data_IF_076926949732
#
_entry.id   IF_076926949732
#
_cell.length_a   1.000
_cell.length_b   1.000
_cell.length_c   1.000
_cell.angle_alpha   90.00
_cell.angle_beta   90.00
_cell.angle_gamma   90.00
#
_symmetry.space_group_name_H-M   'P 1'
#
loop_
_entity.id
_entity.type
_entity.pdbx_description
1 polymer ?
#
# COMPACT_ATOMS: atom_id res chain seq x y z
N UNK A 1 -37.54 -1.96 48.86
CA UNK A 1 -37.78 -0.70 48.28
C UNK A 1 -36.85 0.06 48.07
N UNK A 2 -36.01 -0.27 47.04
CA UNK A 2 -35.88 1.08 45.88
C UNK A 2 -35.12 2.28 46.23
N UNK A 3 -33.72 2.87 45.52
CA UNK A 3 -33.00 2.62 44.48
C UNK A 3 -31.80 2.72 44.55
N UNK A 4 -30.88 2.29 43.36
CA UNK A 4 -29.99 2.26 42.51
C UNK A 4 -29.48 4.39 42.92
N UNK A 5 -28.07 4.71 42.93
CA UNK A 5 -27.70 4.50 41.69
C UNK A 5 -26.43 5.16 41.71
N UNK A 6 -25.44 3.67 41.39
CA UNK A 6 -24.09 4.02 41.15
C UNK A 6 -23.93 4.81 40.02
N UNK A 7 -23.17 6.26 39.50
CA UNK A 7 -22.80 7.01 38.77
C UNK A 7 -21.57 6.49 37.69
N UNK A 8 -21.50 5.03 37.46
CA UNK A 8 -20.60 5.09 36.91
C UNK A 8 -20.78 5.65 35.23
N UNK A 9 -19.67 6.60 34.96
CA UNK A 9 -19.55 7.27 33.63
C UNK A 9 -18.17 6.50 33.13
N UNK A 10 -18.57 5.73 32.73
CA UNK A 10 -17.65 4.50 31.64
C UNK A 10 -17.97 5.19 30.31
N UNK A 11 -17.09 6.64 30.39
CA UNK A 11 -17.25 7.37 28.69
C UNK A 11 -16.25 6.10 27.98
N UNK A 12 -16.44 5.28 27.55
CA UNK A 12 -16.25 4.30 26.24
C UNK A 12 -15.84 5.54 25.36
N UNK A 13 -15.27 5.79 25.15
CA UNK A 13 -14.59 6.36 23.76
C UNK A 13 -13.71 5.47 23.13
N UNK A 14 -13.52 4.98 21.99
CA UNK A 14 -12.92 3.93 21.31
C UNK A 14 -11.73 4.61 21.33
N UNK A 15 -10.20 4.14 21.65
CA UNK A 15 -8.96 4.80 21.78
C UNK A 15 -8.93 5.35 20.25
N UNK A 16 -8.44 6.27 20.13
CA UNK A 16 -7.76 6.88 18.95
C UNK A 16 -7.20 6.07 17.96
N UNK A 17 -7.45 5.72 17.02
CA UNK A 17 -6.94 4.83 15.78
C UNK A 17 -5.18 5.46 15.57
N UNK A 18 -4.20 4.45 15.71
CA UNK A 18 -3.10 4.96 15.51
C UNK A 18 -2.85 5.32 13.91
N UNK A 19 -2.07 6.75 13.76
CA UNK A 19 -1.83 7.49 12.70
C UNK A 19 -1.09 6.31 11.55
N UNK A 20 -1.49 6.41 10.27
CA UNK A 20 -1.19 5.65 9.14
C UNK A 20 0.18 6.02 8.82
N UNK A 21 1.13 4.89 8.89
CA UNK A 21 2.81 5.42 8.48
C UNK A 21 2.91 4.42 7.13
N UNK A 22 3.36 4.68 5.82
CA UNK A 22 4.10 3.75 5.06
C UNK A 22 4.74 3.09 5.62
N UNK A 23 4.61 1.34 4.64
CA UNK A 23 5.56 0.79 4.86
C UNK A 23 7.38 0.98 4.69
N UNK A 24 8.13 0.52 5.70
CA UNK A 24 9.49 1.34 5.48
C UNK A 24 10.45 0.20 4.21
N UNK A 25 11.13 1.52 3.64
CA UNK A 25 12.19 1.54 2.30
C UNK A 25 13.61 0.42 3.22
N UNK A 26 13.76 -0.61 2.90
CA UNK A 26 15.09 -1.44 3.56
C UNK A 26 16.00 -1.22 3.17
N UNK A 27 17.54 -0.94 4.06
CA UNK A 27 18.70 -0.50 3.57
C UNK A 27 19.34 -1.07 2.41
N UNK A 28 18.86 -2.27 1.89
CA UNK A 28 19.21 -3.33 0.41
C UNK A 28 18.67 -2.89 -0.34
N UNK A 29 17.17 -2.03 -0.29
CA UNK A 29 16.40 -1.80 -0.96
C UNK A 29 16.42 -0.74 -1.93
N UNK A 30 17.37 0.35 -1.06
CA UNK A 30 17.60 1.75 -1.39
C UNK A 30 18.59 1.88 -2.94
N UNK A 31 18.87 0.67 -3.45
CA UNK A 31 19.84 0.64 -4.59
C UNK A 31 19.12 0.41 -5.62
N UNK A 32 17.49 0.13 -5.32
CA UNK A 32 16.60 -0.02 -6.28
C UNK A 32 16.31 1.27 -7.15
N UNK A 33 16.17 1.19 -8.40
CA UNK A 33 15.79 2.29 -9.30
C UNK A 33 14.70 1.79 -9.95
N UNK A 34 13.28 2.90 -10.05
CA UNK A 34 11.89 2.82 -10.66
C UNK A 34 12.02 3.16 -11.78
N UNK A 35 12.52 2.97 -12.88
CA UNK A 35 12.40 3.14 -14.10
C UNK A 35 10.73 3.10 -14.56
N UNK A 36 10.48 4.91 -15.57
CA UNK A 36 9.28 4.73 -16.03
C UNK A 36 9.17 3.58 -17.73
N UNK A 37 10.39 3.20 -18.32
CA UNK A 37 10.13 2.54 -19.08
C UNK A 37 10.88 0.93 -19.14
N UNK A 38 10.72 -0.35 -19.44
CA UNK A 38 11.58 -1.40 -19.70
C UNK A 38 13.60 -0.58 -19.84
N UNK A 39 14.06 -0.88 -19.04
CA UNK A 39 14.98 -0.37 -19.47
C UNK A 39 16.06 -1.65 -20.51
N UNK A 40 16.68 -0.42 -21.26
CA UNK A 40 17.41 -1.21 -22.55
C UNK A 40 18.68 -1.78 -22.22
N UNK A 41 19.21 -3.12 -22.57
CA UNK A 41 20.51 -3.57 -22.18
C UNK A 41 20.37 -4.27 -20.50
N UNK A 42 19.09 -4.62 -20.23
CA UNK A 42 19.08 -5.42 -18.78
C UNK A 42 18.33 -6.57 -19.18
N UNK A 43 18.50 -7.70 -18.27
CA UNK A 43 18.26 -8.90 -18.28
C UNK A 43 17.06 -8.65 -17.30
N UNK A 44 15.73 -9.47 -17.42
CA UNK A 44 14.21 -9.79 -16.64
C UNK A 44 14.75 -10.74 -16.15
N UNK A 45 14.67 -10.50 -14.51
CA UNK A 45 14.69 -11.53 -13.70
C UNK A 45 13.60 -11.94 -12.89
N UNK A 46 12.46 -11.40 -13.30
CA UNK A 46 10.89 -11.91 -13.00
C UNK A 46 10.13 -11.16 -12.81
N UNK A 47 8.99 -11.29 -12.24
CA UNK A 47 7.92 -10.30 -11.80
C UNK A 47 7.68 -10.12 -10.03
N UNK A 48 7.87 -9.11 -9.37
CA UNK A 48 7.36 -9.12 -8.15
C UNK A 48 5.83 -8.39 -7.63
N UNK A 49 5.62 -8.08 -6.47
CA UNK A 49 4.21 -7.14 -6.10
C UNK A 49 4.84 -6.79 -4.58
N UNK A 50 4.91 -5.14 -4.98
CA UNK A 50 4.64 -4.23 -3.79
C UNK A 50 3.12 -4.15 -2.87
N UNK A 51 3.16 -4.22 -2.13
CA UNK A 51 1.61 -4.14 -1.55
C UNK A 51 1.61 -2.81 0.11
N UNK A 52 1.00 -2.43 0.22
CA UNK A 52 0.88 -1.41 1.79
C UNK A 52 -1.03 -1.64 1.36
N UNK A 53 -1.09 -1.56 3.60
CA UNK A 53 -2.57 -1.33 4.03
C UNK A 53 -2.60 -0.86 5.10
N UNK A 54 -3.67 -0.12 4.86
CA UNK A 54 -4.12 0.79 6.05
C UNK A 54 -4.88 0.12 7.52
N UNK A 55 -5.49 -1.07 7.06
CA UNK A 55 -5.72 -1.83 8.59
C UNK A 55 -6.35 -0.93 9.17
N UNK A 56 -6.24 -0.96 10.72
CA UNK A 56 -7.36 0.00 11.74
C UNK A 56 -6.45 1.41 11.71
N UNK A 57 -5.47 1.77 10.85
CA UNK A 57 -4.86 2.69 10.60
C UNK A 57 -5.96 4.30 10.18
N UNK A 58 -5.46 5.37 10.53
CA UNK A 58 -6.16 6.72 9.87
C UNK A 58 -5.46 7.38 9.24
N UNK A 59 -5.77 8.66 8.72
CA UNK A 59 -5.38 9.23 7.99
C UNK A 59 -4.82 8.85 6.87
N UNK A 60 -4.75 7.71 6.28
CA UNK A 60 -4.15 7.01 4.93
C UNK A 60 -4.49 8.05 4.02
N UNK A 61 -3.43 8.23 3.07
CA UNK A 61 -3.69 9.14 1.68
C UNK A 61 -3.16 7.95 0.47
N UNK A 62 -3.59 8.69 -0.28
CA UNK A 62 -3.35 7.90 -1.56
C UNK A 62 -1.59 7.58 -2.22
N UNK A 63 -1.60 8.97 -2.02
CA UNK A 63 -0.24 8.93 -1.63
C UNK A 63 0.98 8.83 -1.02
N UNK A 64 0.62 8.16 0.32
CA UNK A 64 1.07 7.82 1.49
C UNK A 64 0.76 5.61 1.22
N UNK A 65 0.03 5.51 0.91
CA UNK A 65 -0.22 3.83 0.15
C UNK A 65 0.78 3.78 -0.79
N UNK A 66 0.58 4.81 -1.58
CA UNK A 66 1.50 4.53 -2.81
C UNK A 66 2.78 4.25 -2.54
N UNK A 67 3.27 4.86 -1.48
CA UNK A 67 4.55 5.39 -1.39
C UNK A 67 5.19 4.29 -0.80
N UNK A 68 4.46 3.43 0.40
CA UNK A 68 4.59 1.91 1.20
C UNK A 68 4.59 1.16 0.38
N UNK A 69 3.65 1.05 -1.30
CA UNK A 69 3.35 -0.03 -1.81
C UNK A 69 4.75 -0.40 -2.72
N UNK A 70 5.42 1.19 -2.71
CA UNK A 70 6.20 1.29 -3.97
C UNK A 70 8.13 0.42 -3.09
N UNK A 71 7.88 1.28 -1.38
CA UNK A 71 8.93 0.88 -1.16
C UNK A 71 8.86 -0.83 -0.34
N UNK A 72 7.37 -1.25 -0.50
CA UNK A 72 7.43 -3.18 -0.87
C UNK A 72 7.98 -3.55 -1.75
N UNK A 73 8.06 -3.06 -2.90
CA UNK A 73 8.15 -3.21 -4.07
C UNK A 73 9.48 -3.44 -4.70
N UNK A 74 10.28 -2.58 -3.55
CA UNK A 74 11.42 -2.28 -3.54
C UNK A 74 12.21 -3.54 -2.91
N UNK A 75 11.56 -3.42 -1.93
CA UNK A 75 12.37 -4.14 -0.64
C UNK A 75 12.15 -5.64 -1.62
N UNK A 76 11.50 -5.84 -2.30
CA UNK A 76 11.24 -7.60 -2.57
C UNK A 76 12.03 -7.56 -4.33
N UNK A 77 12.29 -6.56 -4.99
CA UNK A 77 13.15 -6.42 -5.73
C UNK A 77 14.47 -6.52 -5.67
N UNK A 78 14.98 -6.11 -4.02
CA UNK A 78 16.53 -6.15 -3.75
C UNK A 78 16.39 -7.52 -3.21
N UNK A 79 15.41 -8.36 -2.62
CA UNK A 79 15.77 -9.54 -2.75
C UNK A 79 16.16 -10.94 -3.94
N UNK A 80 15.23 -9.94 -4.95
CA UNK A 80 15.35 -11.16 -6.25
C UNK A 80 16.65 -10.72 -7.21
N UNK A 81 16.63 -9.79 -6.78
CA UNK A 81 18.11 -8.99 -7.80
C UNK A 81 19.21 -9.52 -6.99
N UNK A 82 19.60 -9.64 -5.33
CA UNK A 82 20.65 -10.13 -4.85
C UNK A 82 21.90 -9.18 -4.48
N UNK A 83 22.96 -9.03 -3.90
CA UNK A 83 23.70 -8.46 -3.44
C UNK A 83 24.70 -7.79 -4.96
N UNK A 84 25.33 -6.13 -4.53
CA UNK A 84 25.90 -6.13 -5.46
C UNK A 84 25.65 -6.12 -6.91
N UNK A 85 24.13 -6.41 -7.15
CA UNK A 85 23.97 -5.96 -8.79
C UNK A 85 22.72 -4.49 -8.66
N UNK A 86 23.25 -4.15 -9.90
CA UNK A 86 22.29 -2.51 -10.13
C UNK A 86 21.03 -3.27 -11.05
N UNK A 87 20.33 -3.27 -9.56
CA UNK A 87 18.40 -3.45 -10.14
C UNK A 87 17.97 -2.41 -10.69
N UNK A 88 16.72 -2.52 -11.70
CA UNK A 88 15.41 -1.90 -11.88
C UNK A 88 14.52 -2.27 -11.84
N UNK A 89 13.33 -1.33 -11.60
CA UNK A 89 12.00 -1.91 -12.01
C UNK A 89 11.18 -1.21 -12.31
N UNK A 90 10.64 -1.94 -13.74
CA UNK A 90 9.93 -1.02 -14.70
C UNK A 90 7.95 -1.56 -13.61
N UNK A 91 7.00 -0.55 -13.12
CA UNK A 91 6.16 -0.58 -12.94
C UNK A 91 5.12 -1.28 -14.32
N UNK A 92 4.48 -2.26 -14.15
CA UNK A 92 3.36 -2.79 -15.37
C UNK A 92 2.24 -2.67 -14.85
N UNK A 93 1.56 -2.29 -13.33
CA UNK A 93 0.51 -2.56 -13.17
C UNK A 93 0.12 -1.55 -11.45
N UNK A 94 -0.94 -0.79 -11.93
CA UNK A 94 -1.22 0.09 -10.48
C UNK A 94 -2.72 -0.70 -9.77
N UNK A 95 -3.06 -0.88 -8.60
CA UNK A 95 -4.06 -1.30 -8.19
C UNK A 95 -4.57 -0.59 -7.05
N UNK A 96 -5.77 0.17 -7.07
CA UNK A 96 -6.10 0.65 -5.38
C UNK A 96 -7.17 -0.32 -4.89
N UNK A 97 -7.57 -0.49 -4.03
CA UNK A 97 -8.76 -0.94 -3.47
C UNK A 97 -9.39 -0.36 -2.26
N UNK A 98 -11.06 0.20 -2.34
CA UNK A 98 -11.64 1.22 -1.49
C UNK A 98 -12.87 0.26 -1.34
N UNK A 99 -12.95 0.65 0.34
CA UNK A 99 -14.31 0.08 1.09
C UNK A 99 -15.39 1.25 0.78
N UNK A 100 -16.26 1.22 -0.11
CA UNK A 100 -17.24 2.19 -0.45
C UNK A 100 -18.26 1.63 -0.32
N UNK A 101 -19.48 2.72 0.52
CA UNK A 101 -20.82 2.23 0.15
C UNK A 101 -21.55 3.02 -1.02
N UNK A 102 -22.48 1.61 -1.45
CA UNK A 102 -23.41 1.86 -3.02
C UNK A 102 -24.28 1.43 -2.29
N UNK A 103 -25.30 1.94 -2.76
CA UNK A 103 -27.00 2.21 -1.91
C UNK A 103 -26.55 1.98 -0.71
N UNK A 104 -27.17 0.77 0.23
CA UNK A 104 -27.11 0.67 1.45
C UNK A 104 -25.77 -0.40 1.93
N UNK A 105 -25.28 -0.82 1.06
CA UNK A 105 -24.21 -1.87 0.94
C UNK A 105 -22.77 -0.92 1.42
N UNK A 106 -22.24 -1.55 2.04
CA UNK A 106 -20.33 -1.43 2.31
C UNK A 106 -19.88 -2.47 1.08
N UNK A 107 -18.73 -2.08 0.31
CA UNK A 107 -18.51 -3.21 -0.33
C UNK A 107 -17.28 -2.54 -0.90
N UNK A 108 -16.19 -3.78 -1.09
CA UNK A 108 -14.99 -3.72 -1.01
C UNK A 108 -14.98 -3.33 -2.78
N UNK A 109 -14.49 -2.57 -2.98
CA UNK A 109 -14.47 -2.41 -4.48
C UNK A 109 -12.90 -1.70 -5.30
N UNK A 110 -12.93 -1.40 -6.16
CA UNK A 110 -11.52 -1.17 -6.95
C UNK A 110 -12.07 0.24 -7.23
N UNK A 111 -10.75 1.29 -6.70
CA UNK A 111 -11.20 2.55 -6.61
C UNK A 111 -9.71 3.12 -7.36
N UNK A 112 -8.89 2.17 -8.38
CA UNK A 112 -7.74 2.24 -8.84
C UNK A 112 -7.94 4.37 -9.62
N UNK A 113 -9.41 4.28 -10.40
CA UNK A 113 -9.16 5.59 -11.29
C UNK A 113 -10.37 6.33 -10.68
N UNK A 114 -10.31 6.18 -9.19
CA UNK A 114 -11.45 7.17 -8.37
C UNK A 114 -12.41 6.02 -7.98
N UNK A 115 -13.47 6.62 -7.48
CA UNK A 115 -14.53 5.86 -6.59
C UNK A 115 -15.60 5.10 -7.85
N UNK A 116 -15.79 4.16 -7.67
CA UNK A 116 -17.17 3.94 -8.50
C UNK A 116 -18.49 4.64 -8.94
N UNK A 117 -18.48 4.74 -9.96
CA UNK A 117 -20.19 5.25 -10.03
C UNK A 117 -21.11 4.93 -9.00
N UNK A 118 -21.71 5.85 -8.47
CA UNK A 118 -23.08 5.66 -7.31
C UNK A 118 -22.82 5.35 -5.96
N UNK A 119 -21.25 5.32 -5.94
CA UNK A 119 -20.26 5.27 -4.59
C UNK A 119 -20.72 7.22 -3.71
N UNK A 120 -21.36 6.70 -2.57
CA UNK A 120 -21.40 7.89 -1.63
C UNK A 120 -20.44 8.68 -0.94
N UNK A 121 -19.30 7.14 -0.59
CA UNK A 121 -17.90 7.64 0.41
C UNK A 121 -17.17 6.55 -0.10
N UNK A 122 -15.95 6.66 0.46
CA UNK A 122 -14.76 5.61 -0.02
C UNK A 122 -13.82 5.86 1.08
N UNK A 123 -13.27 5.07 1.51
CA UNK A 123 -11.94 4.70 2.46
C UNK A 123 -11.28 4.16 2.04
N UNK A 124 -10.08 4.08 1.76
CA UNK A 124 -9.26 3.46 0.84
C UNK A 124 -8.23 2.22 1.56
N UNK A 125 -8.48 0.87 1.57
CA UNK A 125 -8.29 0.11 2.08
C UNK A 125 -6.46 -0.63 1.93
N UNK A 126 -6.05 -0.85 0.61
CA UNK A 126 -4.94 -1.40 -0.38
C UNK A 126 -4.63 -1.02 -1.30
N UNK A 127 -2.96 -0.75 -1.47
CA UNK A 127 -2.33 -0.57 -2.94
C UNK A 127 -2.02 -1.59 -2.94
N UNK A 128 -1.53 -2.06 -4.16
CA UNK A 128 -0.60 -3.09 -4.41
C UNK A 128 -0.24 -2.38 -6.60
N UNK A 129 0.91 -3.06 -5.86
CA UNK A 129 1.98 -2.53 -7.73
C UNK A 129 2.92 -3.54 -7.87
N UNK A 130 2.52 -3.92 -9.21
CA UNK A 130 3.32 -4.86 -10.29
C UNK A 130 4.21 -4.75 -10.96
N UNK A 131 5.35 -4.90 -11.07
CA UNK A 131 6.82 -4.79 -11.46
C UNK A 131 7.22 -5.98 -12.18
N UNK A 132 8.15 -5.54 -13.39
CA UNK A 132 9.26 -6.25 -13.60
C UNK A 132 10.37 -5.59 -13.03
N UNK A 133 11.63 -6.73 -12.65
CA UNK A 133 12.52 -6.75 -12.23
C UNK A 133 13.85 -6.81 -13.35
N UNK A 134 14.85 -6.12 -13.64
CA UNK A 134 15.75 -6.16 -14.04
C UNK A 134 16.93 -5.70 -13.27
N UNK A 135 17.92 -7.13 -13.99
CA UNK A 135 19.44 -6.62 -13.67
C UNK A 135 20.04 -5.97 -14.84
N UNK A 136 21.07 -5.23 -14.62
CA UNK A 136 21.82 -3.89 -15.11
C UNK A 136 23.00 -4.26 -15.18
N UNK A 137 23.81 -5.07 -14.46
CA UNK A 137 25.08 -5.58 -14.03
C UNK A 137 25.21 -4.88 -12.69
N UNK A 138 26.68 -5.11 -12.44
CA UNK A 138 27.39 -4.58 -11.04
C UNK A 138 27.23 -3.21 -10.90
N UNK A 139 27.23 -2.87 -9.35
CA UNK A 139 27.23 -1.76 -9.16
C UNK A 139 28.71 -1.15 -8.89
#
# INVERSE_FOLDING_TARGET
MVFLTGCGLFGGGEPPKTPYEPKKLEAQARGITVAKSTPYNCKILGEVEGKDNVGDRSGATRELLREGAINDLRNEASYVAGEGKRAMIAITKEEVKCIATIGKARQNVDCTNGLPNGATNGVLVSQRIHAQVFDCGEK
#
